data_IF_631938557836
#
_entry.id   IF_631938557836
#
_cell.length_a   1.000
_cell.length_b   1.000
_cell.length_c   1.000
_cell.angle_alpha   90.00
_cell.angle_beta   90.00
_cell.angle_gamma   90.00
#
_symmetry.space_group_name_H-M   'P 1'
#
loop_
_entity.id
_entity.type
_entity.pdbx_description
1 polymer ?
#
# COMPACT_ATOMS: atom_id res chain seq x y z
N UNK A 1 -1.00 3.26 -57.52
CA UNK A 1 -0.22 3.53 -56.50
C UNK A 1 -0.94 4.13 -55.63
N UNK A 2 -1.37 2.78 -54.37
CA UNK A 2 -1.17 2.59 -53.39
C UNK A 2 -0.48 3.35 -52.36
N UNK A 3 -1.08 3.77 -51.09
CA UNK A 3 -2.02 2.96 -50.21
C UNK A 3 -2.13 4.04 -49.22
N UNK A 4 -3.27 3.96 -48.44
CA UNK A 4 -3.31 4.09 -47.20
C UNK A 4 -3.40 5.60 -46.30
N UNK A 5 -4.39 6.05 -45.90
CA UNK A 5 -4.72 6.71 -44.37
C UNK A 5 -5.81 6.34 -44.04
N UNK A 6 -5.56 5.01 -42.96
CA UNK A 6 -7.04 4.79 -42.37
C UNK A 6 -6.94 5.36 -41.13
N UNK A 7 -7.66 6.61 -40.68
CA UNK A 7 -8.30 5.98 -39.32
C UNK A 7 -7.59 6.50 -38.50
N UNK A 8 -7.50 7.52 -37.56
CA UNK A 8 -7.48 7.85 -36.19
C UNK A 8 -8.73 8.67 -35.99
N UNK A 9 -10.08 8.79 -36.03
CA UNK A 9 -11.10 9.04 -35.74
C UNK A 9 -11.31 8.71 -34.23
N UNK A 10 -11.55 9.39 -32.96
CA UNK A 10 -11.99 9.31 -32.02
C UNK A 10 -13.17 8.77 -31.73
N UNK A 11 -13.36 7.52 -31.26
CA UNK A 11 -14.39 7.36 -30.53
C UNK A 11 -15.35 8.40 -30.13
N UNK A 12 -16.85 8.00 -30.67
CA UNK A 12 -17.57 8.98 -29.88
C UNK A 12 -17.89 9.03 -28.69
N UNK A 13 -17.78 10.16 -27.59
CA UNK A 13 -17.78 10.35 -26.59
C UNK A 13 -19.35 10.22 -25.54
N UNK A 14 -20.18 10.38 -26.50
CA UNK A 14 -21.59 10.40 -26.02
C UNK A 14 -22.13 9.36 -26.34
N UNK A 15 -22.10 8.19 -26.02
CA UNK A 15 -23.72 7.48 -25.94
C UNK A 15 -23.95 6.88 -24.90
N UNK A 16 -25.00 6.77 -24.16
CA UNK A 16 -25.47 5.82 -23.07
C UNK A 16 -25.40 6.04 -21.33
N UNK A 17 -26.16 6.59 -20.81
CA UNK A 17 -26.77 6.36 -19.42
C UNK A 17 -26.42 5.02 -18.90
N UNK A 18 -26.28 4.12 -18.28
CA UNK A 18 -26.13 3.59 -17.25
C UNK A 18 -25.86 3.22 -15.64
N UNK A 19 -25.95 3.58 -14.82
CA UNK A 19 -25.66 2.72 -13.45
C UNK A 19 -24.15 2.18 -13.13
N UNK A 20 -24.30 3.39 -11.96
CA UNK A 20 -23.79 2.59 -10.68
C UNK A 20 -23.35 1.07 -10.76
N UNK A 21 -21.81 1.04 -10.48
CA UNK A 21 -21.07 -0.39 -10.20
C UNK A 21 -19.92 -0.55 -10.87
N UNK A 22 -19.37 0.28 -12.09
CA UNK A 22 -17.95 -0.27 -12.76
C UNK A 22 -16.77 0.31 -11.63
N UNK A 23 -16.74 0.79 -11.00
CA UNK A 23 -15.70 1.79 -9.70
C UNK A 23 -14.84 0.42 -9.40
N UNK A 24 -14.79 -1.04 -9.30
CA UNK A 24 -14.18 -1.92 -8.64
C UNK A 24 -13.71 -2.87 -9.65
N UNK A 25 -14.04 -2.72 -10.66
CA UNK A 25 -13.34 -3.79 -11.98
C UNK A 25 -12.37 -3.12 -12.85
N UNK A 26 -12.63 -1.65 -12.53
CA UNK A 26 -11.40 -0.65 -13.15
C UNK A 26 -9.93 -0.94 -12.36
N UNK A 27 -9.90 -1.11 -11.35
CA UNK A 27 -9.15 -0.92 -10.51
C UNK A 27 -8.18 -2.11 -10.49
N UNK A 28 -8.30 -3.02 -10.44
CA UNK A 28 -7.14 -4.13 -11.14
C UNK A 28 -6.84 -4.09 -12.26
N UNK A 29 -7.44 -3.64 -13.29
CA UNK A 29 -7.26 -3.93 -14.85
C UNK A 29 -5.67 -2.42 -15.04
N UNK A 30 -6.35 -1.04 -13.87
CA UNK A 30 -5.32 0.31 -14.01
C UNK A 30 -3.88 -0.19 -13.09
N UNK A 31 -3.90 -1.33 -12.03
CA UNK A 31 -2.84 -1.91 -11.62
C UNK A 31 -1.87 -2.32 -12.10
N UNK A 32 -2.48 -3.65 -12.84
CA UNK A 32 -1.78 -4.54 -13.76
C UNK A 32 -1.15 -3.29 -14.79
N UNK A 33 -1.80 -1.82 -15.78
CA UNK A 33 -1.04 -1.29 -16.20
C UNK A 33 -0.01 -0.59 -15.90
N UNK A 34 0.13 -0.52 -14.46
CA UNK A 34 0.64 0.32 -13.74
C UNK A 34 2.23 -0.53 -13.30
N UNK A 35 1.71 -1.87 -12.96
CA UNK A 35 2.87 -2.91 -12.90
C UNK A 35 3.76 -3.19 -13.83
N UNK A 36 2.79 -3.55 -14.96
CA UNK A 36 3.97 -3.17 -16.69
C UNK A 36 4.42 -1.75 -17.09
N UNK A 37 4.23 -0.76 -16.38
CA UNK A 37 4.78 -0.21 -17.14
C UNK A 37 5.72 1.04 -16.11
N UNK A 38 5.21 1.10 -15.17
CA UNK A 38 6.00 1.88 -14.04
C UNK A 38 7.46 1.71 -13.65
N UNK A 39 8.07 0.32 -13.70
CA UNK A 39 9.65 0.12 -13.73
C UNK A 39 10.20 0.88 -14.53
N UNK A 40 9.46 0.94 -16.08
CA UNK A 40 10.45 1.35 -17.25
C UNK A 40 10.15 2.99 -16.86
N UNK A 41 9.47 3.59 -16.02
CA UNK A 41 9.08 4.97 -16.35
C UNK A 41 10.19 5.66 -14.74
N UNK A 42 9.87 4.97 -13.89
CA UNK A 42 10.99 5.10 -13.00
C UNK A 42 12.20 5.21 -13.35
N UNK A 43 12.77 3.88 -14.42
CA UNK A 43 14.29 4.19 -14.83
C UNK A 43 14.47 5.48 -15.66
N UNK A 44 13.34 5.70 -16.56
CA UNK A 44 13.62 7.04 -17.63
C UNK A 44 13.73 8.18 -16.52
N UNK A 45 12.60 7.84 -15.82
CA UNK A 45 12.54 9.57 -14.50
C UNK A 45 14.39 9.61 -14.00
N UNK A 46 14.72 8.71 -13.71
CA UNK A 46 15.73 8.82 -13.13
C UNK A 46 16.99 8.98 -13.81
N UNK A 47 16.97 8.54 -15.54
CA UNK A 47 18.26 9.24 -16.34
C UNK A 47 17.75 10.48 -16.81
N UNK A 48 16.67 11.04 -16.56
CA UNK A 48 16.13 12.16 -16.94
C UNK A 48 17.11 13.27 -15.58
N UNK A 49 16.71 12.89 -14.67
CA UNK A 49 17.38 13.55 -13.00
C UNK A 49 18.64 13.35 -13.28
N UNK A 50 19.53 12.38 -13.82
CA UNK A 50 20.81 12.28 -13.79
C UNK A 50 21.22 13.59 -14.40
N UNK A 51 20.68 13.29 -16.12
CA UNK A 51 20.82 14.31 -16.91
C UNK A 51 21.05 16.09 -16.68
N UNK A 52 19.55 15.70 -16.10
CA UNK A 52 18.92 17.58 -15.54
C UNK A 52 20.41 17.82 -14.20
N UNK A 53 20.57 17.43 -13.58
CA UNK A 53 20.92 17.34 -12.15
C UNK A 53 22.56 17.58 -12.72
N UNK A 54 23.23 17.02 -13.75
CA UNK A 54 24.93 16.83 -14.22
C UNK A 54 24.72 18.28 -14.85
N UNK A 55 23.76 19.31 -15.04
CA UNK A 55 24.53 20.44 -15.97
C UNK A 55 24.75 21.68 -14.99
N UNK A 56 25.43 22.34 -15.31
CA UNK A 56 26.26 23.71 -14.61
C UNK A 56 25.10 24.70 -13.94
N UNK A 57 24.86 24.61 -12.72
CA UNK A 57 24.13 25.65 -12.25
C UNK A 57 24.01 27.01 -12.89
N UNK A 58 23.05 27.84 -12.65
CA UNK A 58 22.98 29.35 -13.17
C UNK A 58 23.99 29.59 -11.85
N UNK A 59 25.20 30.93 -12.22
CA UNK A 59 25.63 31.52 -11.32
C UNK A 59 24.58 32.84 -10.73
N UNK A 60 23.54 33.12 -10.73
CA UNK A 60 22.93 34.02 -10.50
C UNK A 60 21.48 33.15 -9.39
N UNK A 61 21.38 34.32 -8.03
CA UNK A 61 20.99 33.69 -6.98
C UNK A 61 19.60 33.04 -7.65
N UNK A 62 19.13 33.44 -8.50
CA UNK A 62 17.51 33.44 -8.82
C UNK A 62 17.48 32.05 -10.09
N UNK A 63 18.41 31.93 -10.98
CA UNK A 63 18.83 30.77 -11.74
C UNK A 63 19.16 29.73 -10.75
N UNK A 64 19.93 29.83 -10.25
CA UNK A 64 20.70 28.52 -8.99
C UNK A 64 18.93 27.90 -8.32
N UNK A 65 18.33 29.05 -7.41
CA UNK A 65 16.80 28.79 -6.80
C UNK A 65 16.26 27.88 -7.54
N UNK A 66 16.09 28.45 -9.16
CA UNK A 66 15.29 27.64 -9.88
C UNK A 66 15.43 26.38 -10.71
N UNK A 67 16.98 26.30 -10.90
CA UNK A 67 17.83 24.74 -11.00
C UNK A 67 17.75 23.79 -9.65
N UNK A 68 17.50 24.44 -8.65
CA UNK A 68 17.56 23.53 -7.49
C UNK A 68 15.96 23.10 -7.09
N UNK A 69 15.02 23.73 -7.46
CA UNK A 69 13.67 23.71 -7.32
C UNK A 69 12.93 22.39 -7.99
N UNK A 70 13.70 22.92 -9.82
CA UNK A 70 13.51 21.66 -10.43
C UNK A 70 14.05 20.22 -9.93
N UNK A 71 15.31 20.47 -9.37
CA UNK A 71 15.79 19.43 -8.98
C UNK A 71 15.06 18.77 -7.94
N UNK A 72 14.74 19.74 -6.99
CA UNK A 72 13.35 18.88 -5.90
C UNK A 72 11.89 18.42 -6.45
N UNK A 73 11.59 18.65 -7.45
CA UNK A 73 10.43 18.28 -8.10
C UNK A 73 10.64 17.12 -8.88
N UNK A 74 11.84 16.81 -9.54
CA UNK A 74 12.01 15.81 -9.98
C UNK A 74 12.19 14.43 -9.12
N UNK A 75 12.79 14.82 -7.88
CA UNK A 75 13.31 13.80 -6.92
C UNK A 75 11.61 13.59 -6.29
N UNK A 76 10.51 14.53 -6.29
CA UNK A 76 9.48 13.99 -5.47
C UNK A 76 8.67 13.58 -6.78
N UNK A 77 9.02 13.42 -7.77
CA UNK A 77 8.72 12.80 -8.69
C UNK A 77 8.81 11.12 -8.78
N UNK A 78 10.26 11.05 -8.72
CA UNK A 78 10.74 9.52 -8.70
C UNK A 78 9.93 9.37 -7.39
N UNK A 79 9.97 10.05 -5.95
CA UNK A 79 9.46 9.13 -4.91
C UNK A 79 7.59 8.95 -4.98
N UNK A 80 7.10 9.68 -5.99
CA UNK A 80 5.75 9.60 -6.20
C UNK A 80 5.60 8.36 -6.93
N UNK A 81 6.48 7.99 -8.09
CA UNK A 81 6.42 6.94 -9.12
C UNK A 81 6.80 5.38 -8.23
N UNK A 82 7.65 5.24 -7.13
CA UNK A 82 8.21 4.45 -6.32
C UNK A 82 7.27 4.09 -5.30
N UNK A 83 6.08 4.77 -4.69
CA UNK A 83 5.27 5.15 -3.94
C UNK A 83 3.62 4.29 -4.30
N UNK A 84 3.10 4.54 -6.24
CA UNK A 84 2.84 4.11 -6.87
C UNK A 84 3.00 2.67 -7.54
N UNK A 85 4.42 2.27 -7.56
CA UNK A 85 4.73 0.15 -7.55
C UNK A 85 4.87 0.08 -6.65
N UNK A 86 4.85 0.41 -5.19
CA UNK A 86 4.48 -0.40 -4.11
C UNK A 86 3.37 -0.30 -4.23
N UNK A 87 1.93 0.42 -4.20
CA UNK A 87 0.87 0.41 -4.03
C UNK A 87 0.42 -0.52 -5.53
N UNK A 88 0.85 -0.69 -6.14
CA UNK A 88 0.41 -1.60 -7.38
C UNK A 88 1.08 -3.49 -7.21
N UNK A 89 1.76 -3.29 -6.45
CA UNK A 89 2.42 -4.73 -6.14
C UNK A 89 1.95 -5.41 -4.77
N UNK A 90 1.38 -4.53 -4.01
CA UNK A 90 1.08 -4.77 -2.79
C UNK A 90 -0.47 -5.38 -2.44
N UNK A 91 -1.34 -5.12 -3.19
CA UNK A 91 -2.53 -6.00 -3.99
C UNK A 91 -2.55 -7.64 -5.40
N UNK A 92 -1.41 -7.27 -5.86
CA UNK A 92 -1.42 -8.84 -6.33
C UNK A 92 -0.92 -9.75 -5.73
N UNK A 93 -0.54 -9.46 -4.18
CA UNK A 93 -0.45 -10.72 -3.56
C UNK A 93 -0.91 -10.46 -2.24
N UNK A 94 -2.19 -10.66 -2.46
CA UNK A 94 -3.75 -10.30 -1.20
C UNK A 94 -3.48 -12.17 -1.38
N UNK A 95 -1.95 -12.65 -0.60
CA UNK A 95 -1.61 -13.51 0.56
C UNK A 95 -0.36 -13.39 1.00
N UNK A 96 0.46 -12.10 0.60
CA UNK A 96 1.86 -12.73 1.88
C UNK A 96 2.16 -11.24 2.08
N UNK A 97 1.71 -11.00 3.71
CA UNK A 97 2.22 -10.06 4.66
C UNK A 97 3.83 -9.78 4.08
N UNK A 98 4.17 -8.59 4.30
CA UNK A 98 5.34 -8.03 4.68
C UNK A 98 5.40 -6.60 4.33
N UNK A 99 5.35 -6.13 5.36
CA UNK A 99 5.48 -3.96 5.28
C UNK A 99 5.05 -3.30 6.43
N UNK A 100 4.61 -4.11 6.79
CA UNK A 100 3.66 -3.52 8.56
C UNK A 100 2.83 -4.52 9.25
N UNK A 101 2.62 -5.85 8.47
CA UNK A 101 1.69 -6.58 8.89
C UNK A 101 2.25 -7.84 9.75
N UNK A 102 3.40 -7.56 10.60
CA UNK A 102 3.82 -8.65 11.78
C UNK A 102 3.23 -8.38 13.00
N UNK A 103 3.05 -7.23 13.19
CA UNK A 103 2.85 -6.37 14.51
C UNK A 103 1.58 -6.55 15.13
N UNK A 104 0.11 -6.33 14.29
CA UNK A 104 -1.08 -6.66 14.26
C UNK A 104 -1.50 -8.24 14.63
N UNK A 105 -0.62 -9.24 13.68
CA UNK A 105 -1.22 -10.22 13.49
C UNK A 105 -0.69 -11.20 14.95
N UNK A 106 0.23 -10.42 15.59
CA UNK A 106 1.48 -11.12 16.76
C UNK A 106 1.01 -10.79 18.01
N UNK A 107 0.56 -9.48 17.49
CA UNK A 107 -0.24 -8.63 18.73
C UNK A 107 -1.92 -9.22 19.18
N UNK A 108 -2.60 -9.79 18.21
CA UNK A 108 -3.63 -10.23 17.91
C UNK A 108 -3.91 -11.59 18.41
N UNK A 109 -2.97 -12.55 18.16
CA UNK A 109 -2.15 -13.77 18.59
C UNK A 109 -1.82 -13.19 20.47
N UNK A 110 -1.21 -12.52 20.50
CA UNK A 110 -1.10 -12.32 22.25
C UNK A 110 -2.04 -11.66 23.13
N UNK A 111 -3.08 -10.70 22.68
CA UNK A 111 -4.27 -10.62 22.96
C UNK A 111 -5.33 -11.54 23.33
N UNK A 112 -5.01 -12.58 22.40
CA UNK A 112 -6.21 -13.97 22.83
C UNK A 112 -5.50 -14.89 23.70
N UNK A 113 -4.05 -15.19 23.48
CA UNK A 113 -3.74 -15.80 25.06
C UNK A 113 -3.72 -15.47 25.90
N UNK A 114 -3.57 -14.03 26.61
CA UNK A 114 -3.80 -13.40 27.56
C UNK A 114 -4.89 -13.35 27.96
N UNK A 115 -6.03 -13.54 27.06
CA UNK A 115 -7.69 -13.50 27.05
C UNK A 115 -7.97 -14.37 27.90
N UNK A 116 -7.12 -15.94 27.28
CA UNK A 116 -7.58 -17.52 27.65
C UNK A 116 -7.04 -17.64 29.08
N UNK A 117 -6.02 -17.13 29.34
CA UNK A 117 -5.33 -17.09 30.63
C UNK A 117 -5.97 -16.33 32.01
N UNK A 118 -6.38 -15.23 31.51
CA UNK A 118 -7.12 -14.77 32.80
C UNK A 118 -8.64 -14.81 32.90
N UNK A 119 -8.78 -15.39 31.32
CA UNK A 119 -10.12 -16.20 31.67
C UNK A 119 -10.43 -17.45 32.83
N UNK A 120 -9.43 -18.25 32.96
CA UNK A 120 -9.05 -19.27 33.26
C UNK A 120 -9.31 -19.32 34.86
N UNK A 121 -8.28 -18.02 35.46
CA UNK A 121 -8.24 -17.88 36.90
C UNK A 121 -9.73 -17.19 37.24
N UNK A 122 -10.57 -16.71 36.67
CA UNK A 122 -11.74 -16.28 36.83
C UNK A 122 -12.87 -17.37 37.79
N UNK A 123 -12.46 -18.92 37.42
CA UNK A 123 -13.65 -19.95 38.37
C UNK A 123 -12.83 -20.81 39.31
N UNK A 124 -11.93 -20.02 40.31
CA UNK A 124 -11.49 -20.50 41.51
C UNK A 124 -12.78 -20.17 42.27
N UNK A 125 -13.68 -21.17 42.02
CA UNK A 125 -14.70 -21.29 43.65
C UNK A 125 -14.37 -21.99 44.56
N UNK A 126 -13.93 -20.87 45.72
CA UNK A 126 -13.62 -20.85 47.21
C UNK A 126 -14.71 -21.67 47.87
N UNK A 127 -14.67 -22.77 47.19
CA UNK A 127 -16.04 -23.63 48.17
C UNK A 127 -15.80 -23.72 49.56
N UNK A 128 -15.92 -23.01 50.39
CA UNK A 128 -16.13 -22.57 52.18
C UNK A 128 -16.04 -24.15 53.04
N UNK A 129 -15.15 -25.32 53.27
CA UNK A 129 -15.08 -25.73 54.52
C UNK A 129 -16.55 -26.54 54.31
N UNK A 130 -16.32 -27.75 54.31
CA UNK A 130 -16.87 -29.34 54.88
C UNK A 130 -16.14 -28.73 56.46
N UNK A 131 -16.98 -28.55 57.46
CA UNK A 131 -16.98 -28.73 58.98
C UNK A 131 -17.00 -30.02 59.20
N UNK A 132 -15.46 -30.55 59.33
CA UNK A 132 -15.77 -32.12 60.10
C UNK A 132 -16.22 -32.57 61.08
N UNK A 133 -17.26 -33.84 60.76
CA UNK A 133 -17.32 -35.03 61.65
C UNK A 133 -16.11 -35.27 62.36
N UNK A 134 -16.71 -34.85 63.75
CA UNK A 134 -15.48 -35.77 64.88
C UNK A 134 -16.46 -36.52 65.75
N UNK A 135 -16.30 -37.73 65.77
CA UNK A 135 -17.13 -38.55 66.07
C UNK A 135 -16.04 -39.16 67.75
N UNK A 136 -17.27 -38.88 68.67
CA UNK A 136 -16.76 -40.01 69.45
C UNK A 136 -16.54 -39.81 71.72
N UNK A 137 -17.84 -40.09 71.90
CA UNK A 137 -17.17 -40.19 73.66
C UNK A 137 -19.07 -40.88 74.39
N UNK A 138 -18.37 -41.77 74.50
CA UNK A 138 -19.51 -43.15 75.14
C UNK A 138 -20.52 -42.18 76.35
#
# INVERSE_FOLDING_TARGET
MTRDRLRFLPPDVNATSAGEEKHVEGLPALKREMEEHLPALIVRALAHYRVFSSQTPPPDAKGFSAHFSACKAALAHLESLIKLAGWAEAESGANDASGNGGEGDEMARLLAEAKAAVGDMGEMDFGKDDALDAGGGL
#
